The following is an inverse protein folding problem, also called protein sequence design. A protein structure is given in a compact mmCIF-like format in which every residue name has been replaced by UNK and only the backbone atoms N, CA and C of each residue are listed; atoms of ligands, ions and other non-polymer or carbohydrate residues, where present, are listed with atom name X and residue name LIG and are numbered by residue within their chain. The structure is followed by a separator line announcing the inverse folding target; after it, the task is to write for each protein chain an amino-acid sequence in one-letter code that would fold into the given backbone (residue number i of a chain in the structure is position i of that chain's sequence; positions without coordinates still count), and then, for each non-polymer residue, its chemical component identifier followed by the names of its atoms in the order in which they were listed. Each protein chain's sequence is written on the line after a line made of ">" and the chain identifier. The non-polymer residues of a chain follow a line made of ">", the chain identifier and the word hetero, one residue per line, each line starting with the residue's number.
data_IF_617353659325
#
_entry.id   IF_617353659325
#
_cell.length_a   1.000
_cell.length_b   1.000
_cell.length_c   1.000
_cell.angle_alpha   90.00
_cell.angle_beta   90.00
_cell.angle_gamma   90.00
#
_symmetry.space_group_name_H-M   'P 1'
#
loop_
_entity.id
_entity.type
_entity.pdbx_description
1 polymer ?
#
# COMPACT_ATOMS: atom_id res chain seq x y z
N UNK A 1 -0.53 5.84 22.28
CA UNK A 1 -0.08 6.54 21.48
C UNK A 1 0.15 6.20 20.18
N UNK A 2 -0.57 5.00 19.79
CA UNK A 2 -0.69 4.77 18.23
C UNK A 2 -1.69 4.65 17.33
N UNK A 3 -1.69 5.12 16.22
CA UNK A 3 -2.03 5.86 15.35
C UNK A 3 -2.02 4.87 14.08
N UNK A 4 -3.64 4.77 13.36
CA UNK A 4 -3.58 3.89 12.24
C UNK A 4 -4.22 5.02 11.11
N UNK A 5 -3.12 4.55 10.17
CA UNK A 5 -3.34 5.52 9.08
C UNK A 5 -3.16 4.79 7.60
N UNK A 6 -2.95 5.40 6.07
CA UNK A 6 -2.59 5.08 5.27
C UNK A 6 -1.43 4.90 4.85
N UNK A 7 -0.64 4.23 4.18
CA UNK A 7 0.28 3.57 4.01
C UNK A 7 1.49 4.96 3.15
N UNK A 8 0.24 5.24 2.05
CA UNK A 8 0.67 6.66 1.06
C UNK A 8 0.73 7.75 1.71
N UNK A 9 -0.21 8.28 3.13
CA UNK A 9 -0.19 9.14 3.61
C UNK A 9 1.31 8.98 4.21
N UNK A 10 1.91 8.21 5.34
CA UNK A 10 3.15 8.15 5.90
C UNK A 10 4.52 8.02 4.59
N UNK A 11 4.55 7.28 3.48
CA UNK A 11 5.15 7.41 2.52
C UNK A 11 5.04 8.96 1.77
N UNK A 12 4.09 9.53 1.72
CA UNK A 12 4.44 10.86 1.19
C UNK A 12 4.93 12.56 1.93
N UNK A 13 5.41 11.67 3.21
CA UNK A 13 6.16 12.68 4.13
C UNK A 13 7.53 12.89 4.63
N UNK A 14 8.09 13.88 3.22
CA UNK A 14 9.82 13.86 2.58
C UNK A 14 10.35 14.14 4.14
N UNK A 15 10.06 15.28 4.81
CA UNK A 15 10.54 16.03 6.33
C UNK A 15 9.85 15.65 7.67
N UNK A 16 8.98 14.39 7.55
CA UNK A 16 9.22 13.68 8.87
C UNK A 16 7.64 14.01 9.07
N UNK A 17 7.08 12.99 9.85
CA UNK A 17 5.44 12.87 10.30
C UNK A 17 5.41 13.44 11.55
N UNK A 18 4.50 14.43 11.79
CA UNK A 18 3.99 15.29 12.48
C UNK A 18 2.67 14.80 12.79
N UNK A 19 2.13 14.86 14.12
CA UNK A 19 0.67 14.47 14.50
C UNK A 19 0.08 15.91 15.23
N UNK A 20 -0.75 16.47 14.52
CA UNK A 20 -1.74 17.27 15.89
C UNK A 20 -2.82 16.48 16.04
N UNK A 21 -2.73 16.75 17.58
CA UNK A 21 -4.22 16.37 18.40
C UNK A 21 -5.43 17.86 18.54
N UNK A 22 -6.44 17.15 18.74
CA UNK A 22 -7.54 18.18 18.99
C UNK A 22 -7.97 19.35 19.86
N UNK A 23 -6.41 19.20 20.41
CA UNK A 23 -6.18 20.30 21.27
C UNK A 23 -5.30 21.24 21.10
N UNK A 24 -4.57 20.79 19.59
CA UNK A 24 -3.65 21.80 19.09
C UNK A 24 -2.06 21.13 19.19
N UNK A 25 -1.74 20.66 20.34
CA UNK A 25 -0.89 20.12 20.51
C UNK A 25 -0.03 19.29 19.37
N UNK A 26 1.17 19.12 19.32
CA UNK A 26 2.12 18.53 18.29
C UNK A 26 2.99 17.86 18.58
N UNK A 27 3.15 16.66 17.65
CA UNK A 27 3.87 15.49 18.00
C UNK A 27 4.19 14.90 16.70
N UNK A 28 5.96 14.78 17.06
CA UNK A 28 6.38 13.65 16.11
C UNK A 28 5.94 12.78 15.87
N UNK A 29 6.03 12.09 14.96
CA UNK A 29 5.69 10.25 14.93
C UNK A 29 6.84 10.31 14.02
N UNK A 30 6.93 8.47 14.80
CA UNK A 30 7.69 7.48 14.38
C UNK A 30 6.86 5.92 13.90
N UNK A 31 7.66 5.83 12.20
CA UNK A 31 6.69 5.05 11.68
C UNK A 31 6.92 3.84 12.59
N UNK A 32 5.87 3.02 13.24
CA UNK A 32 5.78 1.22 13.87
C UNK A 32 5.95 0.23 12.92
N UNK A 33 5.37 0.12 12.18
CA UNK A 33 5.12 0.05 10.12
C UNK A 33 4.53 -0.08 9.20
N UNK A 34 4.44 -0.45 8.31
CA UNK A 34 3.43 -0.11 6.70
C UNK A 34 3.23 -1.32 6.22
N UNK A 35 2.01 -1.63 5.72
CA UNK A 35 2.02 -2.44 4.58
C UNK A 35 1.43 -1.94 3.61
N UNK A 36 2.24 -1.66 2.21
CA UNK A 36 1.60 -1.09 0.69
C UNK A 36 0.75 -1.70 0.06
N UNK A 37 0.47 -3.10 0.29
CA UNK A 37 -0.14 -3.77 -0.01
C UNK A 37 -1.77 -4.10 -0.18
N UNK A 38 -1.72 -3.11 1.69
CA UNK A 38 -3.60 -2.87 2.02
C UNK A 38 -3.46 -1.82 2.42
N UNK A 39 -2.11 -0.86 1.98
CA UNK A 39 -2.25 0.48 1.69
C UNK A 39 -2.73 0.69 3.68
N UNK A 40 -1.95 -0.04 5.04
CA UNK A 40 -2.36 0.42 5.99
C UNK A 40 -1.30 0.72 6.58
N UNK A 41 -0.75 1.76 7.50
CA UNK A 41 0.15 1.78 8.19
C UNK A 41 -0.02 2.36 10.13
N UNK A 42 1.06 2.02 10.60
CA UNK A 42 0.93 2.21 11.81
C UNK A 42 1.75 3.06 12.05
N UNK A 43 1.33 4.52 13.13
CA UNK A 43 2.90 5.57 13.79
C UNK A 43 2.77 5.71 14.92
N UNK A 44 3.77 6.49 15.95
CA UNK A 44 3.70 6.33 17.19
C UNK A 44 4.09 7.70 17.65
N UNK A 45 3.18 8.30 18.25
CA UNK A 45 3.46 9.47 18.86
C UNK A 45 3.90 9.01 20.60
N UNK A 46 4.49 10.11 21.39
CA UNK A 46 4.80 9.93 22.60
C UNK A 46 3.84 10.45 23.85
N UNK A 47 2.70 10.10 23.57
CA UNK A 47 1.34 11.04 24.18
C UNK A 47 0.71 10.41 25.30
N UNK A 48 0.26 10.77 26.31
CA UNK A 48 -0.27 9.87 27.27
C UNK A 48 -2.22 10.87 27.36
N UNK A 49 -2.66 9.70 28.10
CA UNK A 49 -4.05 10.35 28.41
C UNK A 49 -4.84 10.25 27.01
N UNK A 50 -4.40 9.51 25.80
CA UNK A 50 -5.43 9.44 24.62
C UNK A 50 -6.34 8.63 25.21
N UNK A 51 -8.03 9.06 24.42
CA UNK A 51 -8.83 8.10 24.06
C UNK A 51 -8.48 7.39 22.73
N UNK A 52 -8.59 6.33 22.84
CA UNK A 52 -8.44 4.98 22.16
C UNK A 52 -9.61 5.25 21.54
N UNK A 53 -10.10 4.89 19.91
CA UNK A 53 -11.00 4.97 19.52
C UNK A 53 -11.37 3.51 19.71
N UNK A 54 -12.90 3.07 19.50
CA UNK A 54 -13.57 1.87 19.49
C UNK A 54 -13.51 0.95 18.40
N UNK A 55 -13.33 0.04 17.87
CA UNK A 55 -13.16 -1.08 16.64
C UNK A 55 -14.66 -1.40 16.73
N UNK A 56 -15.45 -1.33 15.67
CA UNK A 56 -17.10 -2.00 15.48
C UNK A 56 -16.50 -3.24 14.43
N UNK A 57 -17.77 -3.81 14.58
CA UNK A 57 -17.71 -5.41 13.40
C UNK A 57 -18.10 -4.79 12.39
N UNK A 58 -17.23 -4.71 11.15
CA UNK A 58 -17.91 -4.41 9.51
C UNK A 58 -18.80 -5.37 9.00
N UNK A 59 -18.49 -6.57 9.62
CA UNK A 59 -18.99 -7.83 8.85
C UNK A 59 -20.90 -7.42 9.01
N UNK A 60 -21.24 -6.53 10.05
CA UNK A 60 -22.61 -6.34 10.44
C UNK A 60 -23.32 -5.35 9.81
N UNK A 61 -22.73 -4.21 9.09
CA UNK A 61 -22.71 -2.95 8.22
C UNK A 61 -23.61 -3.43 7.57
N UNK A 62 -24.49 -2.67 6.79
CA UNK A 62 -25.65 -3.00 5.87
C UNK A 62 -25.55 -1.82 5.04
N UNK A 63 -26.10 -2.00 3.79
CA UNK A 63 -26.53 -0.60 2.86
C UNK A 63 -27.42 0.11 3.40
N UNK A 64 -27.28 1.58 3.21
CA UNK A 64 -28.44 2.24 3.76
C UNK A 64 -27.81 3.14 5.28
N UNK A 65 -27.55 2.23 6.12
CA UNK A 65 -26.96 2.97 7.37
C UNK A 65 -26.30 3.71 7.12
N UNK A 66 -26.18 4.65 8.12
CA UNK A 66 -25.56 5.97 7.99
C UNK A 66 -24.23 5.99 9.10
N UNK A 67 -23.40 6.75 8.19
CA UNK A 67 -22.21 7.10 8.24
C UNK A 67 -21.57 8.13 8.46
N UNK A 68 -20.05 8.42 9.30
CA UNK A 68 -19.04 9.69 9.70
C UNK A 68 -17.66 8.98 9.20
N UNK A 69 -17.60 9.89 7.97
CA UNK A 69 -16.04 10.06 8.07
C UNK A 69 -15.03 11.52 8.19
N UNK A 70 -13.79 11.29 8.90
CA UNK A 70 -13.27 12.08 9.67
C UNK A 70 -11.72 12.13 9.31
N UNK A 71 -11.62 13.13 8.44
CA UNK A 71 -10.32 13.32 8.10
C UNK A 71 -9.84 14.69 8.11
N UNK A 72 -8.67 14.72 7.17
CA UNK A 72 -7.81 16.30 7.48
C UNK A 72 -7.72 17.02 6.17
N UNK A 73 -8.97 16.91 5.18
CA UNK A 73 -8.83 17.42 3.27
C UNK A 73 -8.00 18.88 3.51
N UNK A 74 -7.01 19.37 2.59
CA UNK A 74 -6.53 20.66 2.40
C UNK A 74 -5.85 21.32 3.69
N UNK A 75 -5.74 20.70 4.74
CA UNK A 75 -5.29 21.18 5.86
C UNK A 75 -6.33 21.65 7.10
N UNK A 76 -7.32 21.76 6.88
CA UNK A 76 -8.71 21.97 7.17
C UNK A 76 -8.70 20.48 8.64
N UNK A 77 -8.15 20.86 9.82
CA UNK A 77 -8.23 19.65 10.73
C UNK A 77 -9.45 19.28 11.24
N UNK A 78 -9.81 17.60 11.54
CA UNK A 78 -11.27 17.41 11.87
C UNK A 78 -12.41 17.95 11.34
N UNK A 79 -12.24 17.58 9.75
CA UNK A 79 -13.14 17.99 8.88
C UNK A 79 -14.21 16.70 8.90
N UNK A 80 -15.48 16.57 9.35
CA UNK A 80 -16.40 15.99 9.01
C UNK A 80 -17.03 15.56 7.73
N UNK A 81 -17.36 14.41 7.10
CA UNK A 81 -18.80 14.20 6.19
C UNK A 81 -19.28 13.39 6.69
N UNK A 82 -20.89 13.31 6.24
CA UNK A 82 -21.46 12.47 6.46
C UNK A 82 -22.33 11.69 5.29
N UNK A 83 -22.47 10.90 5.24
CA UNK A 83 -23.40 9.79 4.14
C UNK A 83 -23.62 8.59 4.92
N UNK A 84 -24.30 7.24 3.71
CA UNK A 84 -24.43 6.00 3.46
C UNK A 84 -23.70 5.32 3.34
N UNK A 85 -23.50 4.19 3.97
CA UNK A 85 -23.11 2.96 3.12
C UNK A 85 -24.48 2.20 1.93
N UNK A 86 -23.42 2.66 0.78
CA UNK A 86 -23.51 2.54 -0.81
C UNK A 86 -23.43 1.02 -0.70
N UNK A 87 -22.35 0.22 -0.51
CA UNK A 87 -22.47 -0.75 -0.48
C UNK A 87 -21.34 -1.93 0.50
N UNK A 88 -21.61 -2.98 0.29
CA UNK A 88 -20.97 -3.74 1.81
C UNK A 88 -20.35 -4.95 0.83
N UNK A 89 -18.80 -5.11 1.12
CA UNK A 89 -18.01 -6.78 0.70
C UNK A 89 -17.38 -5.92 -0.97
N UNK A 90 -17.11 -5.08 -1.11
CA UNK A 90 -16.42 -4.60 -2.12
C UNK A 90 -15.25 -4.69 -2.44
N UNK A 91 -14.82 -5.90 -3.24
CA UNK A 91 -13.61 -6.36 -3.24
C UNK A 91 -12.95 -5.70 -4.40
N UNK A 92 -11.97 -4.87 -4.03
CA UNK A 92 -11.15 -3.58 -5.02
C UNK A 92 -9.80 -3.99 -4.72
N UNK A 93 -9.07 -3.96 -5.22
CA UNK A 93 -7.84 -3.72 -5.66
C UNK A 93 -7.29 -2.46 -5.80
N UNK A 94 -6.22 -2.12 -5.03
CA UNK A 94 -5.59 -0.87 -4.80
C UNK A 94 -4.34 -1.37 -6.30
N UNK A 95 -4.52 -0.18 -7.34
CA UNK A 95 -3.51 -0.07 -8.27
C UNK A 95 -1.45 -0.77 -7.70
N UNK A 96 -1.21 -1.28 -8.14
CA UNK A 96 -0.04 -1.79 -7.79
C UNK A 96 0.25 -2.68 -6.86
N UNK A 97 -1.17 -3.41 -6.33
CA UNK A 97 -1.37 -4.47 -4.86
C UNK A 97 -2.30 -5.37 -5.64
N UNK A 98 -1.33 -6.62 -5.15
CA UNK A 98 -1.99 -8.05 -4.97
C UNK A 98 -3.36 -8.49 -4.14
N UNK A 99 -2.75 -7.43 -4.03
CA UNK A 99 -4.09 -8.06 -2.38
C UNK A 99 -5.49 -7.56 -2.75
N UNK A 100 -6.97 -7.91 -2.77
CA UNK A 100 -8.00 -7.85 -3.26
C UNK A 100 -8.83 -7.48 -1.31
N UNK A 101 -9.16 -6.53 -1.53
CA UNK A 101 -9.14 -6.36 0.15
C UNK A 101 -10.84 -6.02 -0.36
N UNK A 102 -11.50 -6.44 0.85
CA UNK A 102 -13.21 -6.31 1.30
C UNK A 102 -13.45 -4.58 1.90
N UNK A 103 -13.95 -4.04 1.42
CA UNK A 103 -14.02 -2.30 1.30
C UNK A 103 -15.42 -2.08 1.42
N UNK A 104 -15.91 -1.04 2.11
CA UNK A 104 -17.40 -0.19 2.27
C UNK A 104 -17.20 0.65 1.05
N UNK A 105 -18.15 0.68 0.24
CA UNK A 105 -18.76 1.78 -0.51
C UNK A 105 -19.31 2.72 0.05
N UNK A 106 -19.26 4.11 0.33
CA UNK A 106 -20.06 5.09 0.82
C UNK A 106 -20.33 6.29 -0.02
N UNK A 107 -21.13 7.24 0.46
CA UNK A 107 -21.63 8.53 -0.74
C UNK A 107 -21.13 9.93 0.21
N UNK A 108 -20.59 9.28 1.58
CA UNK A 108 -19.89 10.40 2.24
C UNK A 108 -18.92 11.21 1.38
N UNK A 109 -18.47 12.20 1.30
CA UNK A 109 -17.40 12.98 0.39
C UNK A 109 -15.94 12.48 1.27
N UNK A 110 -15.59 11.80 0.56
CA UNK A 110 -13.90 11.06 0.19
C UNK A 110 -13.13 11.98 -0.71
N UNK A 111 -11.85 12.91 -0.32
CA UNK A 111 -11.05 13.69 -0.83
C UNK A 111 -9.88 13.43 -0.68
N UNK A 112 -8.71 13.63 -1.41
CA UNK A 112 -7.51 13.48 -0.67
C UNK A 112 -7.27 14.46 0.40
N UNK A 113 -6.98 13.96 1.66
CA UNK A 113 -6.53 14.42 3.07
C UNK A 113 -7.72 14.15 3.80
N UNK A 114 -8.42 13.26 3.36
CA UNK A 114 -9.61 12.43 4.11
C UNK A 114 -9.13 10.55 4.27
N UNK A 115 -7.93 10.45 3.32
CA UNK A 115 -7.10 8.96 3.49
C UNK A 115 -6.35 9.31 4.63
N UNK A 116 -6.47 7.85 5.46
CA UNK A 116 -6.14 7.16 6.69
C UNK A 116 -7.13 8.03 7.70
N UNK A 117 -8.13 8.38 7.51
CA UNK A 117 -8.94 8.91 8.39
C UNK A 117 -9.78 7.50 8.91
N UNK A 118 -10.74 7.54 9.73
CA UNK A 118 -11.38 7.02 10.38
C UNK A 118 -13.18 6.79 10.03
N UNK A 119 -13.60 5.16 9.38
CA UNK A 119 -15.18 5.93 8.89
C UNK A 119 -15.41 5.35 10.11
N UNK A 120 -16.95 5.99 10.55
CA UNK A 120 -17.66 5.54 12.13
C UNK A 120 -19.12 4.96 11.38
N UNK A 121 -19.39 4.46 12.60
CA UNK A 121 -20.86 3.90 12.67
C UNK A 121 -21.48 4.95 13.93
N UNK A 122 -22.85 4.98 13.56
CA UNK A 122 -23.83 6.19 14.84
C UNK A 122 -23.55 6.08 15.99
N UNK A 123 -22.70 5.12 16.27
CA UNK A 123 -22.45 4.78 17.86
C UNK A 123 -20.98 5.13 18.23
N UNK A 124 -20.70 5.91 17.46
CA UNK A 124 -19.14 6.27 17.04
C UNK A 124 -17.68 4.84 17.44
N UNK A 125 -18.27 4.07 16.87
CA UNK A 125 -17.03 3.15 16.54
C UNK A 125 -16.58 3.35 15.19
N UNK A 126 -14.64 2.56 14.87
CA UNK A 126 -14.78 2.56 13.62
C UNK A 126 -15.18 1.42 12.83
N UNK A 127 -15.76 1.64 11.74
CA UNK A 127 -15.86 0.24 10.88
C UNK A 127 -14.98 0.29 9.75
N UNK A 128 -14.27 1.25 9.31
CA UNK A 128 -13.13 1.28 8.16
C UNK A 128 -12.01 2.62 8.29
N UNK A 129 -11.73 2.60 7.56
CA UNK A 129 -10.56 3.49 7.21
C UNK A 129 -10.81 3.76 6.01
N UNK A 130 -10.98 5.42 5.78
CA UNK A 130 -10.33 5.72 4.68
C UNK A 130 -9.50 5.76 3.69
N UNK A 131 -9.60 5.64 2.19
CA UNK A 131 -8.92 6.04 1.31
C UNK A 131 -9.37 6.51 -0.31
N UNK A 132 -8.74 7.68 -0.64
CA UNK A 132 -8.98 8.25 -1.60
C UNK A 132 -8.48 7.77 -2.63
N UNK A 133 -7.57 6.67 -2.61
CA UNK A 133 -6.91 5.97 -4.03
C UNK A 133 -7.98 4.87 -4.27
N UNK A 134 -8.79 4.35 -3.30
CA UNK A 134 -9.73 3.56 -3.77
C UNK A 134 -10.98 3.89 -4.75
N UNK A 135 -11.05 5.26 -4.68
CA UNK A 135 -12.21 6.13 -5.33
C UNK A 135 -11.41 6.36 -6.71
N UNK A 136 -11.82 6.16 -8.08
CA UNK A 136 -11.92 6.77 -9.15
C UNK A 136 -11.96 8.14 -9.53
N UNK A 137 -11.55 8.98 -9.77
CA UNK A 137 -11.11 10.43 -10.00
C UNK A 137 -12.49 10.80 -10.96
N UNK A 138 -13.20 10.16 -11.92
CA UNK A 138 -13.68 9.63 -13.21
C UNK A 138 -15.51 9.55 -12.22
N UNK A 139 -15.81 9.21 -11.24
CA UNK A 139 -16.99 9.19 -10.58
C UNK A 139 -17.27 9.74 -9.22
N UNK A 140 -18.42 10.99 -9.16
CA UNK A 140 -18.34 11.83 -7.92
C UNK A 140 -19.63 11.05 -6.98
N UNK A 141 -18.96 11.10 -5.68
CA UNK A 141 -20.31 10.26 -4.91
C UNK A 141 -20.17 9.22 -4.54
N UNK A 142 -18.82 8.70 -4.92
CA UNK A 142 -18.03 7.44 -4.60
C UNK A 142 -17.14 7.34 -3.95
N UNK A 143 -17.19 7.10 -2.83
CA UNK A 143 -15.54 6.91 -1.69
C UNK A 143 -15.83 5.29 -1.28
N UNK A 144 -14.44 5.12 -0.33
CA UNK A 144 -14.20 3.71 -0.37
C UNK A 144 -13.46 3.83 1.25
N UNK A 145 -14.04 2.83 2.18
CA UNK A 145 -13.04 2.48 3.35
C UNK A 145 -12.41 0.79 3.57
N UNK A 146 -11.32 0.94 3.83
CA UNK A 146 -10.78 -0.54 3.93
C UNK A 146 -11.52 -0.83 5.31
N UNK A 147 -12.48 -2.24 5.43
CA UNK A 147 -13.44 -2.61 6.30
C UNK A 147 -12.57 -2.92 7.52
N UNK A 148 -12.87 -2.72 8.59
CA UNK A 148 -12.09 -2.94 9.97
C UNK A 148 -11.52 -3.93 10.17
N UNK A 149 -12.76 -5.29 10.19
CA UNK A 149 -12.03 -6.40 10.04
C UNK A 149 -11.08 -7.21 8.96
N UNK A 150 -10.75 -6.25 8.02
CA UNK A 150 -9.86 -6.52 7.03
C UNK A 150 -8.54 -5.82 7.51
N UNK A 151 -8.64 -4.53 8.18
CA UNK A 151 -7.47 -3.80 8.51
C UNK A 151 -6.90 -4.53 9.82
N UNK A 152 -7.64 -4.91 10.53
CA UNK A 152 -7.70 -5.28 12.12
C UNK A 152 -6.26 -6.23 12.03
N UNK A 153 -6.59 -7.23 11.06
CA UNK A 153 -4.95 -8.55 11.51
C UNK A 153 -4.00 -7.35 10.95
N UNK A 154 -3.80 -6.73 10.42
CA UNK A 154 -2.56 -6.16 9.33
C UNK A 154 -1.85 -5.18 10.49
N UNK A 155 -3.09 -4.36 11.20
CA UNK A 155 -3.28 -3.53 12.41
C UNK A 155 -2.35 -3.81 13.22
N UNK A 156 -2.30 -5.07 14.04
CA UNK A 156 -1.90 -5.97 15.09
C UNK A 156 -0.84 -6.64 14.70
N UNK A 157 -0.38 -6.78 13.76
CA UNK A 157 1.23 -7.44 12.85
C UNK A 157 1.90 -6.08 12.78
N UNK A 158 1.51 -5.27 12.32
CA UNK A 158 2.14 -3.62 12.27
C UNK A 158 2.56 -3.45 13.55
N UNK A 159 1.69 -3.27 14.57
CA UNK A 159 2.35 -3.07 16.05
C UNK A 159 2.75 -3.89 16.55
N UNK A 160 2.74 -5.23 16.69
CA UNK A 160 4.07 -6.42 17.36
C UNK A 160 4.63 -6.40 16.72
N UNK A 161 5.25 -6.58 15.27
CA UNK A 161 6.27 -7.01 14.14
C UNK A 161 6.70 -5.60 13.78
N UNK A 162 6.47 -4.58 13.33
CA UNK A 162 6.46 -3.66 12.35
C UNK A 162 6.13 -4.11 10.73
N UNK A 163 5.94 -5.29 10.62
CA UNK A 163 5.63 -5.65 8.94
C UNK A 163 4.23 -6.76 9.01
N UNK A 164 3.97 -6.48 8.07
CA UNK A 164 3.07 -8.49 7.93
C UNK A 164 3.83 -9.49 7.36
N UNK A 165 3.27 -9.96 7.87
CA UNK A 165 4.30 -11.52 7.54
C UNK A 165 3.61 -12.49 6.52
N UNK A 166 4.49 -13.03 5.62
CA UNK A 166 4.38 -13.62 4.25
C UNK A 166 4.34 -12.26 3.15
N UNK A 167 4.85 -11.10 3.60
CA UNK A 167 4.74 -10.15 2.72
C UNK A 167 6.18 -10.49 1.91
N UNK A 168 6.52 -11.00 0.36
CA UNK A 168 7.72 -11.12 -0.05
C UNK A 168 7.95 -9.78 -1.17
N UNK A 169 9.54 -9.44 -1.70
CA UNK A 169 9.65 -8.72 -2.62
C UNK A 169 10.71 -8.94 -3.11
N UNK A 170 10.81 -8.19 -4.74
CA UNK A 170 11.87 -8.59 -5.23
C UNK A 170 12.97 -7.97 -4.81
N UNK A 171 12.94 -6.54 -4.46
CA UNK A 171 14.22 -5.80 -3.80
C UNK A 171 14.98 -4.85 -5.50
N UNK A 172 13.28 -4.33 -6.16
CA UNK A 172 13.56 -3.65 -7.01
C UNK A 172 12.31 -2.54 -6.90
N UNK A 173 13.32 -1.20 -7.31
CA UNK A 173 12.29 -0.31 -7.79
C UNK A 173 11.92 -0.02 -9.02
N UNK A 174 10.66 0.00 -10.36
CA UNK A 174 10.32 -0.27 -11.25
C UNK A 174 9.14 0.59 -11.60
N UNK A 175 9.30 0.49 -12.97
CA UNK A 175 7.90 1.36 -13.46
C UNK A 175 7.52 0.21 -14.09
N UNK A 176 6.38 0.32 -15.26
CA UNK A 176 5.68 -0.55 -15.97
C UNK A 176 5.96 -0.08 -17.72
N UNK A 177 5.92 -0.43 -18.25
CA UNK A 177 6.15 -0.60 -19.74
C UNK A 177 4.84 -0.87 -20.58
N UNK A 178 4.26 -0.19 -20.92
CA UNK A 178 2.87 -0.42 -21.72
C UNK A 178 3.27 -0.62 -23.04
N UNK A 179 2.39 -1.94 -23.46
CA UNK A 179 2.68 -2.08 -25.63
C UNK A 179 2.92 -0.91 -26.19
N UNK A 180 1.76 0.40 -25.62
CA UNK A 180 2.25 1.30 -26.71
C UNK A 180 3.63 2.38 -26.36
N UNK A 181 4.07 2.14 -25.22
CA UNK A 181 5.20 3.08 -24.53
C UNK A 181 6.19 2.11 -25.62
N UNK A 182 6.29 0.51 -25.40
CA UNK A 182 7.20 -0.36 -25.97
C UNK A 182 7.51 -0.01 -27.44
N UNK A 183 6.39 -0.02 -28.01
CA UNK A 183 5.64 0.28 -29.49
C UNK A 183 7.00 1.57 -29.84
N UNK A 184 6.30 2.67 -29.40
CA UNK A 184 7.11 4.00 -29.38
C UNK A 184 8.91 3.86 -29.53
N UNK A 185 8.80 3.28 -28.29
CA UNK A 185 10.83 3.70 -28.04
C UNK A 185 11.07 1.87 -28.86
N UNK A 186 10.52 1.33 -29.30
CA UNK A 186 11.28 -0.21 -29.97
C UNK A 186 12.05 -0.91 -28.78
N UNK A 187 10.93 -0.71 -27.89
CA UNK A 187 11.68 -1.94 -26.64
C UNK A 187 10.26 -2.94 -26.19
N UNK A 188 10.59 -4.01 -25.32
CA UNK A 188 9.78 -4.67 -24.90
C UNK A 188 8.82 -4.34 -23.96
N UNK A 189 7.61 -4.96 -23.71
CA UNK A 189 6.54 -3.88 -22.27
C UNK A 189 6.87 -5.30 -21.29
N UNK A 190 7.21 -4.59 -20.01
CA UNK A 190 6.72 -5.15 -19.13
C UNK A 190 7.13 -4.28 -18.20
N UNK A 191 8.11 -4.97 -16.61
CA UNK A 191 8.36 -3.49 -15.55
C UNK A 191 9.98 -3.55 -16.19
N UNK A 192 9.88 -1.81 -16.07
CA UNK A 192 11.62 -1.35 -16.36
C UNK A 192 11.68 -1.05 -14.90
N UNK A 193 13.67 -1.95 -14.78
CA UNK A 193 14.03 -1.32 -13.44
C UNK A 193 14.44 -0.17 -13.42
N UNK A 194 14.76 0.87 -12.44
CA UNK A 194 14.66 1.84 -11.80
C UNK A 194 16.07 1.87 -10.76
N UNK A 195 15.91 0.90 -9.90
CA UNK A 195 16.85 0.61 -8.79
C UNK A 195 16.82 -0.58 -8.57
N UNK A 196 18.13 -0.65 -7.92
CA UNK A 196 18.06 -2.37 -7.50
C UNK A 196 19.08 -2.23 -5.77
N UNK A 197 18.19 -2.51 -4.56
CA UNK A 197 18.39 -2.36 -3.46
C UNK A 197 19.54 -3.92 -3.25
N UNK A 198 21.01 -3.03 -2.98
CA UNK A 198 22.25 -3.88 -2.69
C UNK A 198 21.72 -4.79 -1.78
N UNK A 199 20.80 -5.04 -0.71
CA UNK A 199 20.71 -5.86 0.07
C UNK A 199 19.83 -6.74 -0.02
N UNK A 200 19.22 -7.14 -1.23
CA UNK A 200 18.50 -8.25 -1.42
C UNK A 200 19.37 -9.07 -2.98
N UNK A 201 18.82 -10.36 -2.80
CA UNK A 201 19.34 -11.65 -3.65
C UNK A 201 19.39 -11.19 -4.65
N UNK A 202 18.28 -10.88 -5.13
CA UNK A 202 18.70 -9.96 -6.84
C UNK A 202 19.80 -8.91 -7.18
N UNK A 203 20.41 -8.24 -6.62
CA UNK A 203 21.92 -7.22 -6.70
C UNK A 203 23.06 -8.76 -6.74
N UNK A 204 22.99 -9.71 -6.77
CA UNK A 204 23.89 -10.47 -7.19
C UNK A 204 23.53 -11.64 -8.35
N UNK A 205 22.68 -11.11 -9.05
CA UNK A 205 21.92 -11.24 -10.52
C UNK A 205 23.11 -10.10 -11.56
N UNK A 206 22.46 -10.31 -12.56
CA UNK A 206 23.48 -9.84 -13.58
C UNK A 206 22.49 -8.81 -14.31
N UNK A 207 21.10 -8.58 -13.63
CA UNK A 207 20.39 -7.16 -13.71
C UNK A 207 21.22 -6.33 -13.16
N UNK A 208 20.34 -5.35 -14.27
CA UNK A 208 21.16 -3.42 -13.87
C UNK A 208 19.74 -2.70 -14.63
N UNK A 209 19.76 -1.53 -13.97
CA UNK A 209 18.99 -0.53 -14.49
C UNK A 209 19.28 -0.33 -15.95
N UNK A 210 17.73 -0.11 -15.91
CA UNK A 210 17.00 0.39 -17.61
C UNK A 210 17.05 -1.40 -18.31
N UNK A 211 17.35 -2.58 -17.41
CA UNK A 211 17.12 -3.80 -17.85
C UNK A 211 15.40 -3.90 -17.33
N UNK A 212 14.21 -4.58 -18.47
CA UNK A 212 12.92 -4.85 -18.61
C UNK A 212 12.82 -6.16 -18.08
N UNK A 213 12.34 -6.53 -16.69
CA UNK A 213 11.85 -7.90 -16.73
C UNK A 213 10.22 -8.40 -17.78
N UNK A 214 10.47 -8.94 -18.35
CA UNK A 214 9.38 -9.43 -19.47
C UNK A 214 8.22 -10.76 -18.69
N UNK A 215 9.29 -11.40 -17.66
CA UNK A 215 8.31 -12.80 -17.47
C UNK A 215 8.88 -12.84 -15.71
N UNK A 216 8.13 -13.25 -14.85
CA UNK A 216 8.36 -14.09 -13.49
C UNK A 216 7.59 -15.36 -13.44
N UNK A 217 8.36 -16.20 -13.37
CA UNK A 217 8.03 -17.95 -13.44
C UNK A 217 7.09 -18.14 -14.74
N UNK A 218 7.73 -17.75 -15.69
CA UNK A 218 6.83 -17.53 -17.30
C UNK A 218 5.61 -17.28 -17.27
N UNK A 219 5.19 -16.14 -16.34
CA UNK A 219 3.95 -15.46 -16.31
C UNK A 219 4.30 -13.81 -16.88
N UNK A 220 3.77 -13.48 -17.79
CA UNK A 220 4.16 -11.74 -18.43
C UNK A 220 3.98 -11.06 -17.51
N UNK A 221 4.58 -9.86 -17.74
CA UNK A 221 4.71 -8.89 -16.74
C UNK A 221 4.68 -7.96 -17.45
N UNK A 222 3.78 -7.55 -18.64
CA UNK A 222 3.98 -6.71 -19.77
C UNK A 222 1.83 -6.41 -19.27
N UNK A 223 1.49 -5.00 -19.82
CA UNK A 223 0.21 -4.90 -19.42
C UNK A 223 -0.29 -4.37 -17.80
N UNK A 224 -1.44 -4.44 -17.88
CA UNK A 224 -2.14 -4.01 -16.40
C UNK A 224 -1.58 -5.52 -15.53
N UNK A 225 -0.67 -5.86 -15.49
CA UNK A 225 -0.11 -6.61 -14.44
C UNK A 225 0.03 -6.26 -12.92
N UNK A 226 -0.79 -7.21 -12.23
CA UNK A 226 -0.23 -6.77 -10.61
C UNK A 226 1.00 -7.57 -10.29
N UNK A 227 2.25 -7.19 -10.63
CA UNK A 227 3.30 -7.60 -10.17
C UNK A 227 3.41 -8.57 -8.66
N UNK A 228 3.03 -7.83 -8.04
CA UNK A 228 2.77 -9.21 -6.63
C UNK A 228 1.74 -10.22 -6.27
N UNK A 229 0.94 -9.93 -7.42
CA UNK A 229 0.29 -11.23 -7.69
C UNK A 229 0.89 -12.61 -8.27
N UNK A 230 1.64 -12.02 -8.86
CA UNK A 230 2.54 -12.96 -9.24
C UNK A 230 3.60 -13.81 -8.16
N UNK A 231 3.56 -13.20 -7.02
CA UNK A 231 4.21 -14.19 -6.03
C UNK A 231 2.79 -14.57 -5.18
N UNK A 232 1.98 -14.65 -5.14
CA UNK A 232 0.68 -15.24 -4.49
C UNK A 232 0.81 -16.40 -4.36
N UNK A 233 1.10 -16.82 -3.31
CA UNK A 233 1.33 -18.27 -2.41
C UNK A 233 3.32 -18.51 -1.94
N UNK A 234 3.89 -17.65 -2.92
CA UNK A 234 5.43 -17.44 -2.33
C UNK A 234 5.50 -16.97 -1.13
N UNK A 235 6.78 -17.35 -0.09
CA UNK A 235 7.33 -17.21 1.09
C UNK A 235 8.57 -16.50 0.65
N UNK A 236 9.09 -15.67 1.90
CA UNK A 236 10.77 -15.53 1.87
C UNK A 236 11.98 -16.52 1.41
N UNK A 237 12.55 -16.61 0.56
CA UNK A 237 13.70 -17.83 0.32
C UNK A 237 12.76 -18.46 -0.76
N UNK A 238 11.92 -18.54 -1.55
CA UNK A 238 11.44 -19.07 -2.43
C UNK A 238 12.24 -18.09 -3.50
N UNK A 239 12.86 -19.55 -4.43
CA UNK A 239 13.27 -18.72 -5.42
C UNK A 239 12.76 -18.49 -6.98
N UNK A 240 12.74 -17.45 -7.45
CA UNK A 240 11.91 -17.18 -9.11
C UNK A 240 12.96 -16.98 -10.07
N UNK A 241 12.35 -17.30 -11.27
CA UNK A 241 13.04 -17.26 -12.25
C UNK A 241 12.50 -16.14 -13.25
N UNK A 242 13.20 -15.21 -13.58
CA UNK A 242 12.94 -13.72 -14.68
C UNK A 242 13.51 -13.68 -15.84
N UNK A 243 12.87 -13.47 -16.86
CA UNK A 243 13.55 -13.50 -18.08
C UNK A 243 13.59 -12.10 -18.27
N UNK A 244 14.55 -11.32 -18.47
CA UNK A 244 15.36 -9.78 -18.34
C UNK A 244 15.47 -9.88 -20.07
N UNK A 245 14.96 -8.28 -20.52
CA UNK A 245 14.85 -7.98 -22.00
C UNK A 245 16.37 -6.64 -21.42
N UNK A 246 17.12 -6.41 -22.12
CA UNK A 246 18.29 -5.22 -22.32
C UNK A 246 18.54 -4.80 -23.61
N UNK A 247 17.98 -3.56 -23.47
CA UNK A 247 18.48 -2.84 -25.46
C UNK A 247 19.78 -1.79 -24.46
N UNK A 248 21.03 -2.07 -25.09
CA UNK A 248 21.86 -0.84 -24.66
C UNK A 248 22.09 0.10 -25.83
N UNK A 249 22.47 1.00 -25.46
CA UNK A 249 23.22 2.84 -26.42
C UNK A 249 23.14 2.05 -27.49
N UNK A 250 23.95 1.47 -28.21
CA UNK A 250 24.20 0.77 -29.11
C UNK A 250 23.28 0.67 -29.84
N UNK A 251 22.40 0.19 -29.33
CA UNK A 251 21.21 -0.52 -29.90
C UNK A 251 21.04 -2.08 -30.19
N UNK A 252 22.08 -2.75 -29.24
CA UNK A 252 22.12 -4.17 -29.01
C UNK A 252 20.84 -4.81 -28.58
N UNK A 253 20.46 -6.10 -28.40
CA UNK A 253 19.39 -6.31 -27.83
C UNK A 253 19.38 -7.87 -27.14
N UNK A 254 19.43 -7.95 -26.05
CA UNK A 254 20.11 -9.25 -25.43
C UNK A 254 18.58 -9.45 -24.68
N UNK A 255 18.59 -10.88 -24.56
CA UNK A 255 17.72 -11.65 -23.55
C UNK A 255 17.99 -12.91 -22.42
N UNK A 256 18.11 -12.79 -21.54
CA UNK A 256 18.78 -13.59 -20.50
C UNK A 256 17.66 -14.18 -19.33
N UNK A 257 18.36 -15.15 -18.79
CA UNK A 257 17.01 -15.30 -17.26
C UNK A 257 18.20 -15.35 -16.40
N UNK A 258 17.56 -14.74 -15.13
CA UNK A 258 18.31 -14.10 -13.95
C UNK A 258 17.87 -15.02 -12.74
N UNK A 259 18.05 -15.60 -11.57
CA UNK A 259 17.60 -16.46 -10.55
C UNK A 259 17.92 -15.73 -9.74
N UNK A 260 16.88 -15.62 -8.88
CA UNK A 260 16.77 -15.25 -7.36
C UNK A 260 16.08 -15.44 -6.33
N UNK A 261 16.41 -15.10 -4.92
CA UNK A 261 15.26 -15.54 -4.22
C UNK A 261 14.59 -14.55 -3.28
N UNK A 262 13.43 -14.45 -3.56
CA UNK A 262 12.36 -13.77 -2.83
C UNK A 262 13.12 -13.13 -1.47
N UNK A 263 12.91 -11.98 -1.00
CA UNK A 263 12.86 -11.42 0.70
C UNK A 263 11.44 -11.26 0.95
N UNK A 264 11.94 -11.19 2.23
CA UNK A 264 10.45 -10.36 3.40
C UNK A 264 10.13 -9.38 3.00
N UNK A 265 9.01 -8.84 2.99
CA UNK A 265 9.29 -7.70 2.29
C UNK A 265 8.64 -6.96 4.15
N UNK A 266 9.79 -6.52 4.77
CA UNK A 266 9.56 -6.23 6.12
C UNK A 266 9.34 -4.14 5.84
N UNK A 267 8.42 -4.00 4.75
CA UNK A 267 8.02 -2.37 4.82
C UNK A 267 9.56 -1.55 4.81
N UNK A 268 10.45 -1.68 4.51
CA UNK A 268 11.74 -0.87 4.19
C UNK A 268 12.50 -0.45 5.95
N UNK A 269 11.54 -1.02 6.75
CA UNK A 269 12.68 -1.18 8.14
C UNK A 269 13.34 -1.98 8.18
N UNK A 270 14.64 -1.61 7.84
CA UNK A 270 15.92 -2.32 8.47
C UNK A 270 16.02 -2.56 10.10
N UNK A 271 15.86 -4.08 9.94
CA UNK A 271 15.82 -4.56 11.44
C UNK A 271 17.05 -3.80 11.45
N UNK A 272 17.28 -3.16 13.55
CA UNK A 272 17.98 -2.99 14.45
C UNK A 272 18.97 -3.94 14.85
N UNK A 273 20.02 -4.30 14.51
CA UNK A 273 20.48 -5.42 14.70
C UNK A 273 21.38 -5.06 15.80
N UNK A 274 20.77 -4.43 16.81
CA UNK A 274 21.74 -3.70 18.32
C UNK A 274 20.01 -4.11 19.38
N UNK A 275 19.64 -4.52 19.89
CA UNK A 275 19.59 -5.28 21.11
C UNK A 275 20.08 -6.19 21.46
N UNK A 276 21.49 -5.97 22.45
CA UNK A 276 21.79 -6.78 23.07
C UNK A 276 21.44 -6.40 24.94
#
# INVERSE_FOLDING_TARGET
>A
GYIVTNAHVVNAAESGIKVVLSDNSEYEAKVVGQDPATDIAVIKIQAQGLQAAEFGDSTQVNAGEEVVAIGSPAGYYGTVTKGIVSGVNRRIRLENSSIIMNCIQIDAAINPGNSGGALFNMWGQVIGITSSKLASSDYEGIGFAVSIDEAKPVIEELMEKGYVAGRVKIGVTYYAVSDTTAEIYGIKPGICIVSINPDCDVANTDLAEGDIITEIDGKSTAGEVDIASLFSGKQAGDEVVCKVYRKTDSGDEKEFEIKFKLMADNGGLVADSQAE
#
